data_IF_235861160753
#
_entry.id   IF_235861160753
#
_cell.length_a   1.000
_cell.length_b   1.000
_cell.length_c   1.000
_cell.angle_alpha   90.00
_cell.angle_beta   90.00
_cell.angle_gamma   90.00
#
_symmetry.space_group_name_H-M   'P 1'
#
loop_
_entity.id
_entity.type
_entity.pdbx_description
1 polymer ?
#
# COMPACT_ATOMS: atom_id res chain seq x y z
N UNK A 1 40.71 -14.58 4.28
CA UNK A 1 39.20 -14.26 5.07
C UNK A 1 39.42 -13.38 3.60
N UNK A 2 38.29 -13.13 2.36
CA UNK A 2 38.07 -11.96 1.50
C UNK A 2 37.81 -11.29 1.96
N UNK A 3 37.32 -10.71 3.06
CA UNK A 3 36.85 -9.56 3.76
C UNK A 3 38.33 -9.04 3.87
N UNK A 4 38.91 -9.57 5.01
CA UNK A 4 40.73 -8.96 5.56
C UNK A 4 41.41 -9.02 4.00
N UNK A 5 41.41 -9.30 3.33
CA UNK A 5 41.76 -9.20 1.94
C UNK A 5 41.67 -7.86 1.03
N UNK A 6 40.55 -8.04 0.82
CA UNK A 6 39.96 -6.63 0.71
C UNK A 6 40.58 -5.75 1.25
N UNK A 7 40.14 -5.13 2.46
CA UNK A 7 40.16 -4.40 3.44
C UNK A 7 41.93 -3.96 3.45
N UNK A 8 42.76 -5.37 3.08
CA UNK A 8 43.98 -4.78 3.12
C UNK A 8 44.34 -4.10 1.78
N UNK A 9 43.81 -4.57 0.57
CA UNK A 9 44.22 -4.04 -0.33
C UNK A 9 43.57 -2.76 -1.02
N UNK A 10 42.66 -2.44 -0.20
CA UNK A 10 41.93 -1.67 -0.60
C UNK A 10 41.71 -0.62 1.05
N UNK A 11 42.83 -0.18 1.46
CA UNK A 11 42.53 0.72 2.44
C UNK A 11 41.89 1.88 2.21
N UNK A 12 41.31 2.32 3.41
CA UNK A 12 40.02 3.15 2.80
C UNK A 12 38.91 3.15 2.57
N UNK A 13 38.60 2.50 1.72
CA UNK A 13 37.66 2.08 0.69
C UNK A 13 36.00 0.96 1.81
N UNK A 14 35.47 1.88 2.22
CA UNK A 14 34.30 0.94 3.11
C UNK A 14 33.45 -0.11 2.20
N UNK A 15 32.61 -0.72 2.84
CA UNK A 15 31.71 -1.51 2.86
C UNK A 15 32.43 -3.36 2.73
N UNK A 16 33.65 -3.23 2.87
CA UNK A 16 34.03 -5.15 2.95
C UNK A 16 34.05 -5.75 3.84
N UNK A 17 32.98 -5.54 4.96
CA UNK A 17 32.45 -6.58 5.94
C UNK A 17 32.09 -7.76 5.70
N UNK A 18 32.10 -8.29 6.25
CA UNK A 18 31.86 -9.75 6.35
C UNK A 18 29.91 -10.00 6.13
N UNK A 19 29.44 -9.47 6.22
CA UNK A 19 28.02 -8.71 6.42
C UNK A 19 27.35 -8.56 5.46
N UNK A 20 28.27 -7.59 4.77
CA UNK A 20 28.09 -6.29 3.84
C UNK A 20 28.33 -7.73 2.47
N UNK A 21 29.59 -7.84 2.25
CA UNK A 21 29.63 -9.09 1.20
C UNK A 21 28.96 -10.14 0.97
N UNK A 22 28.53 -10.61 2.56
CA UNK A 22 27.24 -11.84 2.33
C UNK A 22 26.32 -11.20 1.50
N UNK A 23 25.40 -9.90 1.46
CA UNK A 23 24.48 -9.19 0.99
C UNK A 23 24.84 -8.55 -0.36
N UNK A 24 26.22 -8.55 -0.39
CA UNK A 24 26.80 -8.26 -2.05
C UNK A 24 26.65 -9.71 -2.97
N UNK A 25 26.76 -11.00 -2.01
CA UNK A 25 26.37 -12.01 -2.90
C UNK A 25 24.91 -12.74 -3.03
N UNK A 26 24.06 -12.37 -2.28
CA UNK A 26 23.06 -12.65 -1.95
C UNK A 26 21.97 -11.29 -2.98
N UNK A 27 22.54 -10.37 -3.33
CA UNK A 27 22.03 -9.39 -4.18
C UNK A 27 22.16 -9.85 -5.68
N UNK A 28 23.15 -10.62 -5.96
CA UNK A 28 24.20 -10.99 -6.98
C UNK A 28 22.90 -12.30 -7.50
N UNK A 29 22.52 -13.35 -6.58
CA UNK A 29 21.78 -14.45 -6.74
C UNK A 29 20.05 -13.85 -7.08
N UNK A 30 19.90 -13.19 -6.46
CA UNK A 30 18.68 -12.29 -6.47
C UNK A 30 18.00 -11.86 -7.59
N UNK A 31 19.19 -10.97 -8.45
CA UNK A 31 18.92 -10.59 -9.37
C UNK A 31 19.56 -10.54 -10.84
N UNK A 32 20.51 -11.59 -10.49
CA UNK A 32 22.01 -12.06 -11.77
C UNK A 32 20.85 -12.29 -12.72
N UNK A 33 19.85 -13.67 -12.43
CA UNK A 33 19.06 -13.81 -13.74
C UNK A 33 18.55 -12.40 -14.89
N UNK A 34 17.92 -11.78 -14.00
CA UNK A 34 17.32 -10.50 -14.45
C UNK A 34 18.82 -9.47 -15.36
N UNK A 35 19.91 -9.09 -14.98
CA UNK A 35 20.55 -8.40 -15.14
C UNK A 35 21.48 -9.22 -16.20
N UNK A 36 21.45 -10.32 -16.00
CA UNK A 36 21.98 -10.99 -17.20
C UNK A 36 21.10 -11.38 -18.33
N UNK A 37 19.95 -11.58 -18.10
CA UNK A 37 19.15 -11.90 -19.71
C UNK A 37 19.38 -10.41 -20.71
N UNK A 38 18.89 -9.20 -20.38
CA UNK A 38 19.29 -8.07 -20.27
C UNK A 38 19.82 -7.28 -19.69
N UNK A 39 21.00 -6.59 -20.08
CA UNK A 39 22.19 -5.27 -19.28
C UNK A 39 21.07 -4.74 -19.43
N UNK A 40 20.32 -3.98 -19.98
CA UNK A 40 19.55 -2.40 -20.30
C UNK A 40 18.42 -2.71 -19.11
N UNK A 41 17.97 -4.14 -18.65
CA UNK A 41 16.32 -4.57 -17.65
C UNK A 41 16.75 -3.73 -16.13
N UNK A 42 18.13 -4.18 -16.23
CA UNK A 42 18.71 -3.73 -15.09
C UNK A 42 18.09 -1.78 -14.38
N UNK A 43 18.48 -1.71 -15.59
CA UNK A 43 18.48 0.14 -15.67
C UNK A 43 16.76 0.38 -15.87
N UNK A 44 15.91 -0.77 -16.68
CA UNK A 44 14.49 -0.54 -16.35
C UNK A 44 13.65 -0.73 -15.26
N UNK A 45 14.44 -1.92 -14.31
CA UNK A 45 14.03 -2.29 -12.92
C UNK A 45 14.60 -1.10 -12.03
N UNK A 46 15.18 -0.46 -12.89
CA UNK A 46 15.98 0.56 -11.25
C UNK A 46 16.37 -0.05 -10.41
N UNK A 47 17.00 -1.23 -10.24
CA UNK A 47 17.34 -2.05 -8.83
C UNK A 47 18.86 -1.25 -8.12
N UNK A 48 19.41 -0.54 -9.61
CA UNK A 48 20.72 0.32 -8.81
C UNK A 48 20.41 1.89 -8.38
N UNK A 49 18.83 2.22 -8.53
CA UNK A 49 18.27 3.50 -8.45
C UNK A 49 18.35 3.67 -6.71
N UNK A 50 17.98 2.44 -6.13
CA UNK A 50 17.76 2.18 -4.69
C UNK A 50 18.50 2.27 -3.75
N UNK A 51 18.52 2.59 -2.73
CA UNK A 51 20.00 2.64 -1.72
C UNK A 51 20.13 1.42 -0.94
N UNK A 52 21.87 0.94 -0.86
CA UNK A 52 21.83 -0.07 -0.43
C UNK A 52 20.96 -0.76 1.01
N UNK A 53 20.91 0.32 1.73
CA UNK A 53 20.18 0.01 2.67
C UNK A 53 18.57 -0.71 2.41
N UNK A 54 18.35 -0.61 1.70
CA UNK A 54 16.65 -0.74 1.15
C UNK A 54 17.02 -2.31 0.11
N UNK A 55 18.04 -2.41 -0.10
CA UNK A 55 18.28 -3.83 -0.98
C UNK A 55 18.33 -5.13 0.32
N UNK A 56 18.75 -4.63 1.55
CA UNK A 56 19.38 -5.52 2.74
C UNK A 56 17.85 -6.04 3.20
N UNK A 57 16.83 -5.16 3.21
CA UNK A 57 15.64 -5.58 3.86
C UNK A 57 14.96 -6.12 2.77
N UNK A 58 15.08 -6.05 1.42
CA UNK A 58 14.40 -6.53 0.29
C UNK A 58 14.75 -8.14 0.03
N UNK A 59 16.34 -8.17 0.40
CA UNK A 59 17.09 -9.57 0.51
C UNK A 59 16.30 -10.41 1.42
N UNK A 60 16.11 -10.05 2.62
CA UNK A 60 15.79 -10.49 4.03
C UNK A 60 14.90 -10.92 3.82
N UNK A 61 13.70 -10.67 3.06
CA UNK A 61 12.19 -10.56 3.29
C UNK A 61 11.77 -11.56 2.09
N UNK A 62 12.66 -11.27 1.10
CA UNK A 62 12.01 -11.85 -0.94
C UNK A 62 13.05 -13.13 -0.69
N UNK A 63 14.03 -13.37 -0.31
CA UNK A 63 15.23 -14.28 -0.60
C UNK A 63 14.92 -14.58 -1.52
N UNK A 64 14.79 -15.75 -2.37
CA UNK A 64 15.16 -16.11 -3.84
C UNK A 64 13.64 -15.60 -4.60
N UNK A 65 12.95 -14.72 -4.31
CA UNK A 65 11.73 -14.44 -5.10
C UNK A 65 12.28 -12.89 -6.05
N UNK A 66 12.63 -13.17 -6.49
CA UNK A 66 13.03 -12.47 -8.07
C UNK A 66 11.71 -11.21 -8.27
N UNK A 67 10.37 -11.95 -8.78
CA UNK A 67 9.55 -10.80 -9.00
C UNK A 67 8.74 -10.12 -7.64
N UNK A 68 9.01 -10.90 -6.57
CA UNK A 68 8.24 -9.88 -5.10
C UNK A 68 10.01 -8.47 -5.33
N UNK A 69 11.23 -9.29 -5.37
CA UNK A 69 11.66 -8.04 -5.30
C UNK A 69 11.96 -6.84 -5.85
N UNK A 70 11.66 -7.14 -7.41
CA UNK A 70 11.92 -6.24 -8.24
C UNK A 70 9.90 -5.81 -7.96
N UNK A 71 8.86 -6.28 -7.74
CA UNK A 71 8.29 -5.48 -7.37
C UNK A 71 8.12 -3.98 -6.42
N UNK A 72 9.18 -4.57 -5.23
CA UNK A 72 9.69 -3.55 -3.98
C UNK A 72 10.48 -2.92 -4.27
N UNK A 73 11.56 -2.67 -5.41
CA UNK A 73 11.96 -1.82 -5.76
C UNK A 73 11.73 -0.89 -6.50
N UNK A 74 10.42 -1.50 -7.97
CA UNK A 74 9.60 -0.29 -8.23
C UNK A 74 8.90 0.74 -7.69
N UNK A 75 8.17 0.02 -6.59
CA UNK A 75 7.30 0.42 -5.67
C UNK A 75 8.29 1.34 -4.63
N UNK A 76 9.17 1.10 -4.40
CA UNK A 76 10.48 2.18 -3.41
C UNK A 76 10.62 3.11 -4.56
N UNK A 77 11.22 3.13 -6.05
CA UNK A 77 11.60 3.77 -6.56
C UNK A 77 9.62 4.76 -7.02
N UNK A 78 8.96 4.46 -7.13
CA UNK A 78 7.68 5.27 -8.02
C UNK A 78 6.93 6.19 -6.65
N UNK A 79 7.15 5.52 -5.29
CA UNK A 79 6.77 6.36 -4.33
C UNK A 79 7.62 6.83 -3.63
N UNK A 80 8.98 7.07 -3.62
CA UNK A 80 9.84 7.14 -3.01
C UNK A 80 10.13 7.31 -2.09
N UNK A 81 9.89 5.97 -1.17
CA UNK A 81 9.55 4.88 0.18
C UNK A 81 11.16 4.94 0.60
N UNK A 82 10.54 6.00 2.51
CA UNK A 82 11.71 6.11 3.31
C UNK A 82 12.50 4.08 3.65
N UNK A 83 13.43 3.72 4.60
CA UNK A 83 13.49 2.53 4.87
C UNK A 83 12.08 1.87 5.52
N UNK A 84 11.74 3.09 6.46
CA UNK A 84 10.81 2.53 7.61
C UNK A 84 8.96 2.52 6.77
N UNK A 85 8.95 3.07 5.73
CA UNK A 85 7.91 3.01 5.00
C UNK A 85 7.98 1.37 3.85
N UNK A 86 8.90 1.39 3.51
CA UNK A 86 9.30 -0.01 2.56
C UNK A 86 9.41 -1.39 3.57
N UNK A 87 9.90 -1.44 4.89
CA UNK A 87 10.24 -2.08 5.57
C UNK A 87 8.38 -1.94 6.20
N UNK A 88 7.78 -1.55 6.20
CA UNK A 88 6.07 -1.54 6.84
C UNK A 88 5.52 -2.32 5.77
N UNK A 89 5.43 -2.21 4.78
CA UNK A 89 4.86 -2.81 3.75
C UNK A 89 5.73 -4.29 2.96
N UNK A 90 7.03 -4.04 4.05
CA UNK A 90 7.31 -5.56 3.69
C UNK A 90 6.62 -6.87 4.64
N UNK A 91 6.85 -6.07 5.73
CA UNK A 91 6.15 -6.34 7.09
C UNK A 91 4.86 -7.18 6.48
N UNK A 92 3.85 -6.28 6.12
CA UNK A 92 2.29 -6.16 5.49
C UNK A 92 1.97 -7.19 4.54
N UNK A 93 3.04 -7.35 3.81
CA UNK A 93 3.07 -8.33 2.48
C UNK A 93 2.23 -7.50 1.20
N UNK A 94 3.00 -6.38 1.07
CA UNK A 94 1.97 -5.46 0.03
C UNK A 94 1.62 -6.32 -1.24
N UNK A 95 2.91 -7.13 -1.49
CA UNK A 95 2.74 -7.85 -2.94
C UNK A 95 1.58 -8.76 -3.21
N UNK A 96 1.22 -9.44 -1.84
CA UNK A 96 -0.03 -10.17 -1.55
C UNK A 96 -1.32 -9.65 -2.04
N UNK A 97 -1.34 -8.52 -1.14
CA UNK A 97 -2.61 -7.97 -0.81
C UNK A 97 -2.53 -7.15 -2.28
N UNK A 98 -1.98 -6.28 -2.73
CA UNK A 98 -2.36 -5.02 -3.88
C UNK A 98 -2.82 -5.59 -4.84
N UNK A 99 -4.18 -5.08 -5.51
CA UNK A 99 -4.71 -5.47 -6.59
C UNK A 99 -5.82 -6.19 -6.14
N UNK A 100 -6.21 -6.67 -5.14
CA UNK A 100 -6.86 -8.26 -4.74
C UNK A 100 -7.68 -7.55 -4.41
N UNK A 101 -8.49 -6.27 -4.02
CA UNK A 101 -9.73 -5.98 -3.75
C UNK A 101 -10.89 -6.77 -4.68
N UNK A 102 -12.05 -6.67 -4.29
CA UNK A 102 -13.19 -7.45 -5.25
C UNK A 102 -14.24 -6.06 -5.50
N UNK A 103 -14.00 -5.89 -6.69
CA UNK A 103 -14.39 -4.91 -7.41
C UNK A 103 -15.05 -4.70 -8.74
N UNK A 104 -16.26 -3.85 -9.15
CA UNK A 104 -16.59 -4.06 -10.52
C UNK A 104 -16.27 -3.11 -11.71
N UNK A 105 -14.98 -2.48 -11.55
CA UNK A 105 -14.04 -1.61 -12.08
C UNK A 105 -14.17 -1.55 -13.52
N UNK A 106 -13.68 -3.16 -13.97
CA UNK A 106 -14.03 -3.61 -14.98
C UNK A 106 -14.77 -3.44 -16.16
N UNK A 107 -16.20 -3.09 -15.55
CA UNK A 107 -17.03 -3.09 -16.18
C UNK A 107 -17.56 -1.80 -16.07
N UNK A 108 -17.02 -0.81 -15.29
CA UNK A 108 -17.54 0.47 -14.93
C UNK A 108 -16.75 2.02 -15.22
N UNK A 109 -15.63 1.30 -15.65
CA UNK A 109 -14.36 2.29 -16.18
C UNK A 109 -13.81 2.09 -17.14
N UNK A 110 -13.70 3.03 -18.24
CA UNK A 110 -12.60 2.66 -19.44
C UNK A 110 -11.02 2.09 -18.45
N UNK A 111 -10.80 0.93 -19.76
CA UNK A 111 -9.66 -0.03 -19.39
C UNK A 111 -8.75 0.71 -18.78
N UNK A 112 -7.97 1.87 -19.48
CA UNK A 112 -6.76 2.06 -18.39
C UNK A 112 -7.33 2.69 -17.00
N UNK A 113 -8.44 3.21 -16.98
CA UNK A 113 -8.66 3.25 -15.73
C UNK A 113 -9.04 2.22 -14.67
N UNK A 114 -9.34 1.70 -14.90
CA UNK A 114 -10.38 0.12 -14.58
C UNK A 114 -8.83 -0.69 -14.10
N UNK A 115 -7.92 -0.51 -14.67
CA UNK A 115 -6.27 -1.33 -14.62
C UNK A 115 -5.69 -0.92 -13.26
N UNK A 116 -5.92 0.72 -13.53
CA UNK A 116 -4.87 1.56 -12.44
C UNK A 116 -5.85 1.59 -11.31
N UNK A 117 -7.31 1.68 -11.03
CA UNK A 117 -7.84 1.98 -10.08
C UNK A 117 -7.80 0.13 -9.34
N UNK A 118 -8.31 -0.30 -10.57
CA UNK A 118 -7.69 -2.15 -9.29
C UNK A 118 -6.20 -1.94 -9.02
N UNK A 119 -5.51 -1.65 -8.95
CA UNK A 119 -3.76 -1.76 -8.83
C UNK A 119 -3.35 -0.77 -7.43
N UNK A 120 -4.92 0.18 -7.57
CA UNK A 120 -4.40 0.98 -6.13
C UNK A 120 -5.01 0.42 -4.69
N UNK A 121 -6.19 -0.35 -5.29
CA UNK A 121 -6.46 -1.12 -3.83
C UNK A 121 -6.47 -2.46 -3.32
N UNK A 122 -6.27 -2.47 -2.24
CA UNK A 122 -5.47 -3.66 -1.54
C UNK A 122 -6.39 -4.52 -0.65
N UNK A 123 -6.51 -5.92 -0.42
CA UNK A 123 -7.25 -6.59 0.08
C UNK A 123 -6.46 -7.69 0.69
N UNK A 124 -6.30 -7.86 2.28
CA UNK A 124 -7.23 -6.62 2.99
C UNK A 124 -6.01 -5.33 3.07
N UNK A 125 -6.82 -4.19 3.63
CA UNK A 125 -6.08 -2.84 4.56
C UNK A 125 -5.05 -3.09 5.68
N UNK A 126 -3.98 -2.69 5.95
CA UNK A 126 -3.45 -2.86 7.00
C UNK A 126 -3.15 -2.09 7.52
N UNK A 127 -4.16 -1.67 8.55
CA UNK A 127 -4.56 -0.31 9.76
C UNK A 127 -3.66 -0.29 11.50
N UNK A 128 -2.53 -1.06 11.21
CA UNK A 128 -1.63 -1.64 12.08
C UNK A 128 -1.69 -0.16 13.57
N UNK A 129 -1.71 1.44 12.26
CA UNK A 129 -1.25 2.54 13.36
C UNK A 129 -2.42 2.72 14.09
N UNK A 130 -4.35 1.97 13.98
CA UNK A 130 -5.15 2.05 14.58
C UNK A 130 -4.91 1.58 15.92
N UNK A 131 -4.45 2.68 17.21
CA UNK A 131 -4.31 1.53 18.05
C UNK A 131 -5.47 1.62 18.89
N UNK A 132 -6.51 0.35 18.82
CA UNK A 132 -8.02 0.16 19.14
C UNK A 132 -7.20 -0.79 20.37
N UNK A 133 -8.64 -0.58 21.51
CA UNK A 133 -8.94 -2.18 22.05
C UNK A 133 -9.67 -2.86 21.09
N UNK A 134 -9.61 -4.27 22.13
CA UNK A 134 -10.13 -5.59 22.04
C UNK A 134 -11.94 -5.35 20.86
N UNK A 135 -12.27 -4.32 21.72
CA UNK A 135 -13.80 -3.77 21.86
C UNK A 135 -13.82 -2.26 21.15
N UNK A 136 -14.27 -1.95 19.84
CA UNK A 136 -13.91 -0.99 19.10
C UNK A 136 -15.24 -0.83 18.36
N UNK A 137 -15.72 0.63 18.05
CA UNK A 137 -17.22 0.84 17.18
C UNK A 137 -16.85 1.91 15.74
N UNK A 138 -17.48 1.98 14.80
CA UNK A 138 -17.15 2.10 13.91
C UNK A 138 -16.53 3.66 13.83
N UNK A 139 -17.26 4.47 14.86
CA UNK A 139 -16.78 6.16 14.89
C UNK A 139 -14.93 6.15 15.27
N UNK A 140 -15.10 5.23 16.33
CA UNK A 140 -13.63 4.87 17.54
C UNK A 140 -12.70 4.53 15.94
N UNK A 141 -12.57 3.43 15.54
CA UNK A 141 -12.28 3.29 14.32
C UNK A 141 -11.61 4.20 13.04
N UNK A 142 -13.31 5.26 12.55
CA UNK A 142 -12.69 6.43 11.46
C UNK A 142 -12.30 7.38 12.50
N UNK A 143 -12.39 7.90 13.57
CA UNK A 143 -11.51 8.39 14.25
C UNK A 143 -10.14 8.28 14.43
N UNK A 144 -9.57 6.89 14.85
CA UNK A 144 -8.21 6.54 14.82
C UNK A 144 -7.55 6.74 13.52
N UNK A 145 -8.37 6.04 12.29
CA UNK A 145 -7.96 6.24 11.04
C UNK A 145 -7.66 8.16 10.53
N UNK A 146 -8.77 8.56 11.15
CA UNK A 146 -8.17 10.62 11.22
C UNK A 146 -7.45 11.10 11.92
N UNK A 147 -6.91 10.22 12.82
CA UNK A 147 -6.12 10.52 14.09
C UNK A 147 -4.61 10.46 13.09
N UNK A 148 -4.96 9.16 12.92
CA UNK A 148 -3.43 8.59 12.03
C UNK A 148 -3.30 8.76 10.54
N UNK A 149 -3.85 10.09 9.70
CA UNK A 149 -4.26 10.47 8.87
C UNK A 149 -2.95 10.11 7.43
N UNK A 150 -1.58 10.45 8.00
CA UNK A 150 -0.20 9.87 7.77
C UNK A 150 -0.54 8.95 7.10
N UNK A 151 -0.06 7.91 7.84
CA UNK A 151 0.08 6.26 7.98
C UNK A 151 -1.27 5.84 7.15
N UNK A 152 -2.94 5.99 7.28
CA UNK A 152 -3.79 5.64 6.57
C UNK A 152 -3.75 6.40 4.83
N UNK A 153 -2.91 7.47 4.87
CA UNK A 153 -2.72 7.89 3.67
C UNK A 153 -1.70 6.53 2.91
N UNK A 154 -0.25 6.57 3.60
CA UNK A 154 0.55 5.73 3.08
C UNK A 154 -0.35 4.22 2.81
N UNK A 155 -0.90 3.44 3.91
CA UNK A 155 -1.22 2.44 3.42
C UNK A 155 -2.52 2.95 2.19
N UNK A 156 -3.61 3.68 2.14
CA UNK A 156 -4.50 3.84 1.15
C UNK A 156 -3.62 3.81 -0.57
N UNK A 157 -2.39 4.16 -0.14
CA UNK A 157 -1.48 4.05 -1.34
C UNK A 157 -1.00 5.56 -2.08
N UNK A 158 -0.79 5.25 -3.50
CA UNK A 158 -0.23 6.63 -4.71
C UNK A 158 -0.97 7.32 -5.07
N UNK A 159 -1.30 8.49 -4.61
CA UNK A 159 -2.06 9.87 -5.29
C UNK A 159 -3.33 10.33 -4.21
N UNK A 160 -3.79 9.34 -3.25
CA UNK A 160 -4.42 9.66 -2.26
C UNK A 160 -4.05 11.19 -1.32
N UNK A 161 -5.25 11.97 -1.54
CA UNK A 161 -4.96 13.60 -0.84
C UNK A 161 -6.76 13.39 -0.47
N UNK A 162 -6.63 13.43 1.13
CA UNK A 162 -7.34 13.40 1.49
C UNK A 162 -7.84 14.84 1.85
N UNK A 163 -9.71 15.28 1.34
CA UNK A 163 -10.08 16.31 1.50
C UNK A 163 -11.17 16.25 2.54
N UNK A 164 -11.46 15.90 3.62
CA UNK A 164 -12.59 15.45 4.50
C UNK A 164 -12.79 14.22 5.19
N UNK A 165 -13.02 14.25 6.63
CA UNK A 165 -14.19 13.35 6.95
C UNK A 165 -15.99 13.49 7.26
N UNK A 166 -16.65 12.70 7.65
CA UNK A 166 -17.92 13.22 7.69
C UNK A 166 -18.38 14.19 6.42
N UNK A 167 -18.29 14.43 5.38
CA UNK A 167 -18.06 14.95 3.79
C UNK A 167 -19.12 15.03 3.33
N UNK A 168 -19.87 16.39 3.64
CA UNK A 168 -20.68 16.91 3.38
C UNK A 168 -21.07 17.34 1.73
N UNK A 169 -22.40 16.66 1.21
CA UNK A 169 -22.37 16.67 -0.26
C UNK A 169 -24.02 17.03 -0.41
N UNK A 170 -24.28 18.21 -0.95
CA UNK A 170 -25.75 19.05 -1.15
C UNK A 170 -26.07 18.45 -2.33
N UNK A 171 -27.38 17.57 -2.22
CA UNK A 171 -28.54 17.03 -3.70
C UNK A 171 -29.34 18.11 -3.36
N UNK A 172 -29.79 19.06 -4.14
CA UNK A 172 -31.27 19.35 -4.16
C UNK A 172 -31.25 19.81 -2.68
N UNK A 173 -32.19 19.74 -1.70
CA UNK A 173 -32.72 19.80 -0.60
C UNK A 173 -31.83 19.30 0.54
N UNK A 174 -31.42 18.13 0.14
CA UNK A 174 -30.76 17.31 1.01
C UNK A 174 -29.20 17.15 1.23
N UNK A 175 -29.07 16.96 2.32
CA UNK A 175 -27.61 16.99 2.85
C UNK A 175 -27.11 15.28 2.74
N UNK A 176 -25.84 14.60 2.39
CA UNK A 176 -25.74 13.36 2.72
C UNK A 176 -24.19 14.01 3.48
N UNK A 177 -23.59 12.78 4.07
CA UNK A 177 -22.13 12.83 4.77
C UNK A 177 -21.31 11.34 4.81
N UNK A 178 -20.21 11.59 3.27
CA UNK A 178 -19.56 10.09 3.45
C UNK A 178 -18.64 10.29 4.21
N UNK A 179 -18.46 8.89 4.74
CA UNK A 179 -17.42 8.99 5.86
C UNK A 179 -16.21 9.77 5.50
N UNK A 180 -15.49 9.06 4.75
CA UNK A 180 -13.95 10.05 4.00
C UNK A 180 -14.16 10.25 2.63
N UNK A 181 -14.00 11.36 2.23
CA UNK A 181 -13.57 11.90 0.71
C UNK A 181 -12.15 12.01 0.58
N UNK A 182 -11.86 11.63 -0.66
CA UNK A 182 -10.38 11.91 -1.07
C UNK A 182 -10.22 12.03 -2.63
N UNK A 183 -9.43 12.58 -3.03
CA UNK A 183 -9.02 12.93 -4.53
C UNK A 183 -7.89 12.39 -4.47
N UNK A 184 -7.89 11.26 -6.06
CA UNK A 184 -7.07 10.60 -6.05
C UNK A 184 -6.00 11.09 -7.56
N UNK A 185 -4.87 11.41 -7.15
CA UNK A 185 -3.92 12.12 -8.34
C UNK A 185 -3.90 11.59 -9.09
N UNK A 186 -4.09 10.40 -9.81
CA UNK A 186 -3.34 9.08 -10.58
C UNK A 186 -4.55 8.56 -11.32
N UNK A 187 -5.82 8.74 -10.49
CA UNK A 187 -6.73 8.26 -11.55
C UNK A 187 -8.09 9.65 -11.78
N UNK A 188 -7.22 10.90 -11.58
CA UNK A 188 -7.77 12.07 -11.69
C UNK A 188 -9.39 12.28 -11.31
N UNK A 189 -9.50 11.39 -10.03
CA UNK A 189 -11.50 11.78 -9.65
C UNK A 189 -10.98 11.31 -7.91
N UNK A 190 -12.60 11.80 -7.51
CA UNK A 190 -12.81 11.97 -6.35
C UNK A 190 -13.07 10.03 -5.92
N UNK A 191 -12.44 9.91 -4.66
CA UNK A 191 -12.79 8.91 -4.35
C UNK A 191 -13.56 9.01 -2.61
N UNK A 192 -14.89 8.27 -2.78
CA UNK A 192 -15.84 7.90 -1.61
C UNK A 192 -14.97 6.63 -0.32
N UNK A 193 -14.49 6.68 0.36
CA UNK A 193 -14.44 5.65 1.82
C UNK A 193 -15.48 5.72 2.52
N UNK A 194 -16.29 4.44 2.48
CA UNK A 194 -16.38 4.03 3.72
C UNK A 194 -16.08 3.01 4.30
N UNK A 195 -16.50 3.18 5.96
CA UNK A 195 -15.36 2.03 6.65
C UNK A 195 -16.90 1.47 7.69
N UNK A 196 -16.42 -0.02 7.75
CA UNK A 196 -17.34 -0.77 8.43
C UNK A 196 -16.94 -1.76 9.31
N UNK A 197 -17.19 -1.78 10.72
CA UNK A 197 -16.86 -2.75 11.82
C UNK A 197 -17.58 -3.64 11.50
N UNK A 198 -18.37 -4.16 10.89
CA UNK A 198 -19.18 -5.67 10.35
C UNK A 198 -18.33 -6.66 9.23
N UNK A 199 -19.20 -7.62 9.51
CA UNK A 199 -19.03 -8.54 7.95
C UNK A 199 -19.61 -7.88 6.96
N UNK A 200 -19.04 -7.62 5.80
CA UNK A 200 -19.70 -7.46 4.57
C UNK A 200 -20.96 -7.51 4.50
N UNK A 201 -22.22 -6.65 4.07
CA UNK A 201 -23.64 -6.67 3.53
C UNK A 201 -23.81 -5.95 2.63
N UNK A 202 -24.49 -6.79 1.30
CA UNK A 202 -24.70 -5.85 0.40
C UNK A 202 -25.47 -4.85 0.54
N UNK A 203 -26.33 -4.47 1.68
CA UNK A 203 -27.25 -3.00 1.94
C UNK A 203 -25.54 -1.68 1.84
N UNK A 204 -24.91 -2.21 2.57
CA UNK A 204 -23.72 -1.15 2.48
C UNK A 204 -23.08 -0.53 1.54
N UNK A 205 -23.58 -1.54 0.21
CA UNK A 205 -23.32 -1.06 -1.29
C UNK A 205 -24.19 -0.05 -1.74
N UNK A 206 -25.85 0.15 -1.26
CA UNK A 206 -26.75 0.80 -1.48
C UNK A 206 -26.28 2.41 -1.34
N UNK A 207 -25.84 2.85 0.10
CA UNK A 207 -25.39 3.80 0.82
C UNK A 207 -24.26 4.20 -0.13
N UNK A 208 -22.97 3.50 -0.21
CA UNK A 208 -21.93 4.45 -1.02
C UNK A 208 -21.78 4.05 -2.02
N UNK A 209 -22.95 3.62 -2.97
CA UNK A 209 -23.23 4.06 -4.29
C UNK A 209 -23.82 5.35 -4.49
N UNK A 210 -24.78 5.30 -3.90
CA UNK A 210 -25.75 6.98 -3.66
C UNK A 210 -24.26 7.94 -3.48
N UNK A 211 -23.55 7.81 -2.57
CA UNK A 211 -22.59 8.88 -2.37
C UNK A 211 -21.30 9.45 -3.24
N UNK A 212 -21.11 7.94 -4.24
CA UNK A 212 -20.44 8.12 -5.56
C UNK A 212 -21.50 8.80 -6.57
N UNK A 213 -22.95 8.59 -6.87
CA UNK A 213 -23.34 9.11 -7.76
C UNK A 213 -23.43 10.25 -7.16
N UNK A 214 -23.90 11.16 -6.13
CA UNK A 214 -23.91 12.42 -5.83
C UNK A 214 -22.26 13.05 -6.33
N UNK A 215 -21.52 12.88 -5.31
CA UNK A 215 -20.20 13.34 -5.27
C UNK A 215 -19.89 13.60 -7.24
N UNK A 216 -20.03 12.48 -8.15
CA UNK A 216 -19.63 12.72 -9.41
C UNK A 216 -20.70 13.75 -10.14
N UNK A 217 -21.76 13.56 -9.43
CA UNK A 217 -22.47 14.90 -10.01
C UNK A 217 -22.09 16.36 -9.56
N UNK A 218 -22.21 16.23 -8.19
CA UNK A 218 -21.73 17.79 -7.66
C UNK A 218 -20.14 17.72 -7.67
N UNK A 219 -19.46 17.19 -7.19
CA UNK A 219 -17.53 17.71 -7.44
C UNK A 219 -17.28 17.35 -8.66
N UNK A 220 -17.54 16.09 -9.37
CA UNK A 220 -16.43 16.09 -10.58
C UNK A 220 -16.83 17.43 -11.27
N UNK A 221 -15.63 18.01 -11.82
CA UNK A 221 -14.90 19.18 -12.82
C UNK A 221 -14.63 18.17 -14.20
N UNK A 222 -15.14 19.33 -15.36
CA UNK A 222 -13.68 18.65 -16.66
C UNK A 222 -12.93 17.85 -16.26
N UNK A 223 -12.80 17.10 -16.97
CA UNK A 223 -11.51 16.68 -17.40
C UNK A 223 -11.48 15.23 -15.84
N UNK A 224 -12.29 15.37 -14.78
CA UNK A 224 -12.15 14.41 -13.74
C UNK A 224 -13.03 13.06 -14.26
N UNK A 225 -12.08 11.91 -13.85
CA UNK A 225 -12.68 10.50 -14.40
C UNK A 225 -13.96 9.91 -13.26
N UNK A 226 -14.69 8.87 -13.70
CA UNK A 226 -15.75 8.72 -12.46
C UNK A 226 -15.35 8.64 -11.11
N UNK A 227 -15.89 8.93 -10.46
CA UNK A 227 -15.87 9.40 -8.55
C UNK A 227 -16.02 7.39 -8.80
N UNK A 228 -14.97 6.70 -7.63
CA UNK A 228 -14.55 5.70 -7.07
C UNK A 228 -15.20 5.70 -5.64
N UNK A 229 -15.96 4.51 -5.28
CA UNK A 229 -16.68 4.06 -3.95
C UNK A 229 -15.78 2.69 -3.84
N UNK A 230 -15.01 2.87 -2.59
CA UNK A 230 -14.28 2.15 -1.84
C UNK A 230 -14.93 1.99 -0.20
N UNK A 231 -15.29 0.24 -0.28
CA UNK A 231 -15.81 0.31 0.89
C UNK A 231 -14.99 -0.96 1.68
N UNK A 232 -14.21 -0.74 2.91
CA UNK A 232 -13.50 -1.43 3.65
C UNK A 232 -14.20 -1.86 5.18
N UNK A 233 -14.39 -3.04 5.06
CA UNK A 233 -15.30 -3.19 6.02
C UNK A 233 -14.46 -5.18 7.05
N UNK A 234 -14.55 -5.45 8.33
CA UNK A 234 -13.74 -6.26 8.96
C UNK A 234 -13.79 -7.57 8.44
N UNK A 235 -14.66 -8.30 7.60
CA UNK A 235 -14.86 -9.16 6.74
C UNK A 235 -15.36 -9.46 5.93
N UNK A 236 -15.30 -10.37 4.41
CA UNK A 236 -15.99 -10.42 3.65
C UNK A 236 -16.51 -11.69 2.94
N UNK A 237 -17.36 -11.96 2.21
CA UNK A 237 -17.64 -13.09 1.46
C UNK A 237 -16.69 -12.55 0.04
N UNK A 238 -16.06 -13.01 -0.69
CA UNK A 238 -16.05 -12.72 -1.84
C UNK A 238 -16.92 -12.75 -3.03
N UNK A 239 -17.62 -14.35 -2.87
CA UNK A 239 -18.58 -14.56 -4.10
C UNK A 239 -20.07 -13.79 -3.70
N UNK A 240 -20.41 -13.47 -2.84
CA UNK A 240 -21.00 -12.81 -2.06
C UNK A 240 -20.76 -11.50 -2.81
N UNK A 241 -19.61 -10.64 -2.57
CA UNK A 241 -18.93 -9.33 -2.64
C UNK A 241 -19.02 -8.91 -4.47
N UNK A 242 -18.38 -10.13 -4.80
CA UNK A 242 -19.06 -10.26 -6.42
C UNK A 242 -20.35 -9.96 -7.03
N UNK A 243 -21.17 -11.00 -6.61
CA UNK A 243 -22.96 -11.12 -7.01
C UNK A 243 -23.26 -9.55 -6.75
N UNK A 244 -22.93 -9.09 -5.50
CA UNK A 244 -23.95 -7.69 -4.91
C UNK A 244 -23.54 -6.39 -5.70
N UNK A 245 -22.28 -6.69 -6.27
CA UNK A 245 -21.67 -5.69 -7.35
C UNK A 245 -22.29 -5.66 -8.08
N UNK A 246 -22.49 -6.77 -9.47
CA UNK A 246 -23.39 -6.94 -10.37
C UNK A 246 -24.50 -6.21 -10.82
N UNK A 247 -24.92 -5.78 -9.33
CA UNK A 247 -26.49 -4.50 -9.90
C UNK A 247 -26.21 -2.78 -9.87
N UNK A 248 -24.51 -2.84 -9.78
CA UNK A 248 -24.25 -1.32 -9.66
C UNK A 248 -23.55 -1.12 -10.80
N UNK A 249 -23.87 0.35 -11.44
CA UNK A 249 -23.26 0.86 -12.53
C UNK A 249 -22.04 1.93 -11.89
N UNK A 250 -21.67 2.49 -10.74
CA UNK A 250 -20.79 2.70 -9.95
C UNK A 250 -19.71 2.45 -10.19
N UNK A 251 -18.61 2.86 -9.90
CA UNK A 251 -17.27 2.14 -9.80
C UNK A 251 -17.37 1.73 -8.10
N UNK A 252 -17.15 0.69 -8.11
CA UNK A 252 -17.37 -0.01 -6.35
C UNK A 252 -16.19 -0.91 -6.21
N UNK A 253 -15.75 -0.72 -5.40
CA UNK A 253 -14.78 -1.68 -4.52
C UNK A 253 -14.85 -2.22 -2.84
N UNK A 254 -14.07 -3.41 -2.84
CA UNK A 254 -14.73 -3.94 -1.50
C UNK A 254 -13.36 -4.72 -1.00
N UNK A 255 -13.17 -4.31 0.31
CA UNK A 255 -11.74 -4.62 0.52
C UNK A 255 -12.31 -5.48 2.05
N UNK A 256 -11.47 -5.91 2.46
CA UNK A 256 -10.87 -6.31 3.99
C UNK A 256 -10.19 -5.37 4.67
N UNK A 257 -10.32 -5.32 6.59
CA UNK A 257 -8.98 -4.70 6.92
C UNK A 257 -8.68 -5.89 7.91
N UNK A 258 -6.85 -5.78 8.18
CA UNK A 258 -6.81 -6.42 9.23
C UNK A 258 -6.42 -5.37 10.58
N UNK A 259 -6.17 -5.14 11.68
CA UNK A 259 -5.73 -4.89 12.94
C UNK A 259 -4.75 -5.74 13.20
N UNK A 260 -3.46 -5.16 12.98
CA UNK A 260 -2.55 -6.03 13.89
C UNK A 260 -2.33 -6.51 15.61
N UNK A 261 -2.57 -7.25 15.73
CA UNK A 261 -2.21 -7.89 16.95
C UNK A 261 -1.10 -7.31 18.20
N UNK A 262 -0.37 -7.08 16.94
CA UNK A 262 1.00 -6.40 17.55
C UNK A 262 0.56 -4.54 18.45
N UNK A 263 0.65 -3.95 19.36
CA UNK A 263 0.72 -3.46 20.13
C UNK A 263 2.46 -2.68 19.98
N UNK A 264 2.50 -1.45 19.68
CA UNK A 264 3.21 -0.47 19.14
C UNK A 264 4.50 -0.64 19.91
N UNK A 265 4.36 -0.76 20.95
CA UNK A 265 5.39 -1.10 22.40
C UNK A 265 6.14 -2.70 22.13
N UNK A 266 5.55 -3.65 21.24
CA UNK A 266 6.08 -4.88 21.13
C UNK A 266 7.22 -5.07 19.46
N UNK A 267 7.11 -3.53 18.80
CA UNK A 267 7.82 -3.74 17.23
C UNK A 267 9.26 -2.94 17.92
N UNK A 268 9.68 -4.06 18.89
CA UNK A 268 11.24 -4.16 18.78
C UNK A 268 11.77 -5.04 17.70
N UNK A 269 12.06 -4.27 16.49
CA UNK A 269 12.06 -4.93 15.12
C UNK A 269 13.33 -6.05 15.82
N UNK A 270 12.74 -7.56 14.87
CA UNK A 270 13.88 -8.52 15.18
C UNK A 270 15.36 -8.36 14.09
N UNK A 271 15.29 -7.16 13.46
CA UNK A 271 16.44 -6.05 12.81
C UNK A 271 17.16 -5.29 13.89
N UNK A 272 18.51 -5.52 13.44
CA UNK A 272 19.31 -4.68 14.70
C UNK A 272 19.18 -3.64 14.36
N UNK A 273 19.23 -2.72 15.51
CA UNK A 273 18.96 -1.67 15.76
C UNK A 273 19.78 -0.68 14.32
N UNK A 274 19.56 0.75 14.53
CA UNK A 274 20.17 1.16 13.80
C UNK A 274 21.73 1.62 14.59
N UNK A 275 21.69 1.64 15.83
CA UNK A 275 22.99 1.05 16.64
C UNK A 275 23.85 0.64 16.78
N UNK A 276 23.05 -0.94 16.28
CA UNK A 276 24.01 -2.33 16.08
C UNK A 276 24.34 -2.16 14.91
N UNK A 277 23.71 -1.88 13.39
CA UNK A 277 24.16 -1.62 12.21
C UNK A 277 25.07 -0.71 12.04
N UNK A 278 25.63 0.64 12.77
CA UNK A 278 26.48 1.42 12.99
C UNK A 278 27.50 1.03 13.90
N UNK A 279 27.79 0.44 14.70
CA UNK A 279 28.56 -0.85 15.78
C UNK A 279 28.84 -1.45 14.48
N UNK A 280 28.35 -2.16 13.90
CA UNK A 280 29.00 -3.52 13.07
C UNK A 280 29.68 -2.78 11.74
N UNK A 281 29.92 -1.03 11.24
CA UNK A 281 29.60 -0.45 11.03
C UNK A 281 31.03 0.27 10.93
N UNK A 282 31.28 0.59 12.34
CA UNK A 282 32.57 1.12 13.08
C UNK A 282 33.54 -0.15 13.27
N UNK A 283 33.16 -1.46 13.42
CA UNK A 283 34.32 -2.74 13.25
C UNK A 283 34.66 -2.89 12.27
#
# INVERSE_FOLDING_TARGET
NLSRDLQNELPGVKGFSETNLRYSKYFYLLYNQTLTIHPQVGDEFGVFKIPWGHHKYIIDKCKKDTDKALFYVRKTLENNWSRSVLLNFLDTDLYERQGKAVSNFKNTLPEVNSDLAQQLVKDPYCFDFASLTDRYNEKELKDALVKNIENFLIELGNGFAYMGREYRIEVGNTELFADMMFYNTVLHCYVVVEVKTKKFEPSFLGQLSGYVSCANHVLRRDGDNPTVGLLICKDKDDVMARYALEGYNNPLGISEYELSKLFPQDFKSTLPSIEDLEKELED
#
